data_IF_907182981942
#
_entry.id   IF_907182981942
#
_cell.length_a   1.000
_cell.length_b   1.000
_cell.length_c   1.000
_cell.angle_alpha   90.00
_cell.angle_beta   90.00
_cell.angle_gamma   90.00
#
_symmetry.space_group_name_H-M   'P 1'
#
loop_
_entity.id
_entity.type
_entity.pdbx_description
1 polymer ?
#
# COMPACT_ATOMS: atom_id res chain seq x y z
N UNK A 1 -19.20 -21.05 45.87
CA UNK A 1 -19.69 -21.23 44.50
C UNK A 1 -18.95 -20.18 43.94
N UNK A 2 -18.18 -20.60 43.19
CA UNK A 2 -16.91 -19.81 42.34
C UNK A 2 -17.01 -19.70 40.43
N UNK A 3 -16.80 -18.47 40.90
CA UNK A 3 -16.64 -17.82 39.49
C UNK A 3 -16.01 -16.32 39.09
N UNK A 4 -14.58 -17.05 38.80
CA UNK A 4 -13.29 -15.91 38.70
C UNK A 4 -13.81 -16.03 37.07
N UNK A 5 -14.25 -14.51 36.71
CA UNK A 5 -14.09 -13.75 35.74
C UNK A 5 -12.71 -12.64 35.78
N UNK A 6 -12.04 -13.38 35.10
CA UNK A 6 -10.57 -12.35 35.08
C UNK A 6 -11.06 -11.26 34.18
N UNK A 7 -11.02 -10.08 34.15
CA UNK A 7 -11.07 -9.05 33.34
C UNK A 7 -9.80 -8.90 32.68
N UNK A 8 -9.62 -9.29 31.26
CA UNK A 8 -8.43 -8.72 31.07
C UNK A 8 -8.33 -7.20 30.62
N UNK A 9 -7.83 -6.74 31.28
CA UNK A 9 -7.28 -4.96 31.31
C UNK A 9 -6.87 -4.97 30.07
N UNK A 10 -7.45 -4.45 28.98
CA UNK A 10 -6.86 -3.60 27.92
C UNK A 10 -6.15 -2.37 28.05
N UNK A 11 -4.27 -2.47 28.35
CA UNK A 11 -3.53 -1.16 27.82
C UNK A 11 -3.81 -0.48 26.81
N UNK A 12 -4.61 0.51 26.50
CA UNK A 12 -4.45 1.83 25.45
C UNK A 12 -3.44 2.46 25.74
N UNK A 13 -2.27 2.41 25.37
CA UNK A 13 -1.15 3.67 25.40
C UNK A 13 -1.60 4.82 24.50
N UNK A 14 -2.05 5.81 25.04
CA UNK A 14 -2.28 6.84 24.12
C UNK A 14 -1.41 7.75 23.85
N UNK A 15 -0.73 7.49 22.71
CA UNK A 15 0.52 8.98 22.15
C UNK A 15 -0.19 9.48 21.21
N UNK A 16 -0.23 11.03 21.64
CA UNK A 16 -0.68 12.45 20.82
C UNK A 16 0.49 12.70 19.22
N UNK A 17 -0.30 12.11 18.52
CA UNK A 17 0.31 12.88 17.03
C UNK A 17 1.13 12.21 16.61
N UNK A 18 0.42 11.15 15.38
CA UNK A 18 1.26 10.22 14.16
C UNK A 18 -0.24 9.79 13.93
N UNK A 19 -0.87 10.09 13.11
CA UNK A 19 -2.01 9.47 12.49
C UNK A 19 -1.47 8.21 11.60
N UNK A 20 -1.04 7.21 12.96
CA UNK A 20 -0.51 5.41 12.54
C UNK A 20 -1.55 4.61 13.60
N UNK A 21 -2.41 4.31 13.42
CA UNK A 21 -3.37 3.45 14.03
C UNK A 21 -2.79 2.16 13.67
N UNK A 22 -1.92 1.68 14.16
CA UNK A 22 -1.37 0.06 14.19
C UNK A 22 -2.41 -0.92 14.72
N UNK A 23 -3.07 -1.61 14.14
CA UNK A 23 -3.71 -2.46 14.48
C UNK A 23 -3.12 -3.84 14.48
N UNK A 24 -2.87 -4.61 15.73
CA UNK A 24 -1.97 -5.22 16.01
C UNK A 24 -2.70 -6.20 16.13
N UNK A 25 -3.63 -6.47 15.22
CA UNK A 25 -4.74 -7.79 15.16
C UNK A 25 -4.86 -8.97 14.12
N UNK A 26 -3.84 -8.50 13.24
CA UNK A 26 -4.04 -9.18 11.84
C UNK A 26 -2.74 -10.39 11.87
N UNK A 27 -2.03 -10.78 12.85
CA UNK A 27 -1.17 -11.33 12.95
C UNK A 27 -1.52 -13.00 13.23
N UNK A 28 -2.64 -12.93 13.87
CA UNK A 28 -2.93 -14.78 14.05
C UNK A 28 -4.13 -15.31 13.31
N UNK A 29 -4.40 -14.94 11.88
CA UNK A 29 -5.46 -15.69 10.92
C UNK A 29 -4.92 -16.21 10.00
N UNK A 30 -3.60 -16.15 9.75
CA UNK A 30 -2.93 -16.76 8.43
C UNK A 30 -1.90 -18.32 8.39
N UNK A 31 -2.14 -19.12 9.17
CA UNK A 31 -2.08 -20.68 9.95
C UNK A 31 -3.04 -21.53 9.82
N UNK A 32 -3.97 -21.79 8.59
CA UNK A 32 -4.92 -23.09 8.63
C UNK A 32 -5.37 -23.24 7.24
N UNK A 33 -4.76 -24.29 6.65
CA UNK A 33 -5.22 -24.94 6.11
C UNK A 33 -5.39 -24.19 4.29
N UNK A 34 -4.73 -24.76 3.77
CA UNK A 34 -4.74 -25.69 2.35
C UNK A 34 -3.48 -26.14 1.78
N UNK A 35 -2.98 -27.21 1.92
CA UNK A 35 -2.12 -27.77 0.97
C UNK A 35 -2.24 -27.90 -0.23
N UNK A 36 -1.42 -26.96 -1.33
CA UNK A 36 -1.69 -26.80 -2.90
C UNK A 36 -0.05 -26.19 -3.31
N UNK A 37 0.95 -27.35 -3.48
CA UNK A 37 1.86 -27.11 -4.36
C UNK A 37 2.92 -25.65 -4.16
N UNK A 38 3.61 -25.73 -2.99
CA UNK A 38 4.56 -24.71 -2.72
C UNK A 38 5.81 -25.17 -3.27
N UNK A 39 5.82 -25.47 -4.68
CA UNK A 39 7.29 -25.67 -4.93
C UNK A 39 7.79 -24.18 -6.19
N UNK A 40 6.67 -23.26 -6.24
CA UNK A 40 7.19 -22.52 -6.88
C UNK A 40 7.31 -20.58 -6.43
N UNK A 41 7.31 -20.15 -5.06
CA UNK A 41 7.68 -19.41 -4.66
C UNK A 41 8.87 -19.27 -3.72
N UNK A 42 10.05 -20.31 -3.92
CA UNK A 42 10.73 -19.99 -2.84
C UNK A 42 12.15 -19.60 -4.10
N UNK A 43 11.80 -19.16 -4.79
CA UNK A 43 13.57 -19.50 -6.15
C UNK A 43 13.70 -17.68 -6.40
N UNK A 44 12.63 -16.89 -5.51
CA UNK A 44 13.20 -15.19 -5.66
C UNK A 44 12.72 -14.60 -4.52
N UNK A 45 12.61 -14.81 -3.01
CA UNK A 45 12.27 -14.21 -2.01
C UNK A 45 14.11 -13.65 -1.73
N UNK A 46 13.69 -12.34 -1.85
CA UNK A 46 14.96 -11.53 -0.65
C UNK A 46 15.32 -12.24 0.35
N UNK A 47 16.30 -12.75 0.62
CA UNK A 47 17.37 -13.37 1.95
C UNK A 47 16.92 -12.31 3.29
N UNK A 48 16.25 -11.49 3.33
CA UNK A 48 16.17 -10.71 4.56
C UNK A 48 17.43 -10.42 5.66
N UNK A 49 17.67 -11.70 6.03
CA UNK A 49 18.75 -11.80 7.29
C UNK A 49 19.97 -11.94 6.58
N UNK A 50 19.92 -12.16 5.43
CA UNK A 50 21.07 -11.58 4.42
C UNK A 50 21.59 -10.66 4.35
N UNK A 51 20.58 -9.81 4.07
CA UNK A 51 20.45 -8.31 3.35
C UNK A 51 20.81 -7.45 4.70
N UNK A 52 20.15 -7.93 5.59
CA UNK A 52 20.46 -7.20 7.37
C UNK A 52 22.06 -7.94 7.94
N UNK A 53 22.30 -8.56 7.33
CA UNK A 53 23.89 -8.90 7.50
C UNK A 53 24.69 -8.59 7.23
N UNK A 54 24.90 -7.97 5.89
CA UNK A 54 25.92 -7.11 4.83
C UNK A 54 25.53 -5.72 5.67
N UNK A 55 23.97 -5.14 5.18
CA UNK A 55 24.03 -3.92 5.56
C UNK A 55 24.38 -3.40 7.26
N UNK A 56 24.59 -4.15 8.09
CA UNK A 56 24.58 -3.80 9.48
C UNK A 56 26.08 -4.45 9.74
N UNK A 57 27.01 -5.07 9.51
CA UNK A 57 28.12 -5.69 9.64
C UNK A 57 28.29 -6.90 10.61
N UNK A 58 27.35 -7.30 10.46
CA UNK A 58 26.98 -8.32 11.79
C UNK A 58 27.26 -9.76 11.33
N UNK A 59 26.97 -10.83 12.15
CA UNK A 59 27.29 -11.69 11.97
C UNK A 59 25.59 -12.36 11.64
N UNK A 60 25.62 -13.62 10.45
CA UNK A 60 24.15 -13.93 10.35
C UNK A 60 23.35 -14.71 11.34
N UNK A 61 24.29 -15.27 11.94
CA UNK A 61 23.96 -15.92 13.81
C UNK A 61 23.05 -14.92 14.53
N UNK A 62 23.50 -13.68 14.72
CA UNK A 62 23.51 -12.66 15.42
C UNK A 62 22.26 -11.84 14.98
N UNK A 63 21.59 -11.44 13.43
CA UNK A 63 20.63 -11.46 13.30
C UNK A 63 19.69 -12.54 13.25
N UNK A 64 19.90 -13.90 12.91
CA UNK A 64 18.50 -14.67 13.35
C UNK A 64 18.23 -14.76 14.59
N UNK A 65 19.13 -14.71 15.70
CA UNK A 65 18.84 -14.79 16.99
C UNK A 65 17.96 -13.07 17.56
N UNK A 66 18.20 -12.03 17.07
CA UNK A 66 17.65 -10.81 17.14
C UNK A 66 16.59 -11.14 16.54
N UNK A 67 16.35 -10.97 15.46
CA UNK A 67 15.08 -11.33 14.36
C UNK A 67 14.08 -12.24 15.14
N UNK A 68 14.68 -13.18 15.63
CA UNK A 68 13.35 -14.51 16.24
C UNK A 68 13.39 -13.96 17.64
N UNK A 69 13.94 -12.92 18.75
CA UNK A 69 13.50 -12.60 19.92
C UNK A 69 12.33 -10.90 19.64
N UNK A 70 12.57 -10.62 18.27
CA UNK A 70 11.83 -9.47 17.74
C UNK A 70 10.49 -9.93 17.21
N UNK A 71 10.43 -10.80 16.32
CA UNK A 71 9.15 -12.08 16.63
C UNK A 71 8.38 -12.42 17.48
N UNK A 72 9.05 -12.78 18.73
CA UNK A 72 8.49 -13.21 19.76
C UNK A 72 7.66 -12.25 20.72
N UNK A 73 7.94 -10.75 20.28
CA UNK A 73 6.96 -9.47 20.83
C UNK A 73 8.29 -8.73 21.84
N UNK A 74 9.58 -9.60 21.92
CA UNK A 74 10.43 -8.75 22.76
C UNK A 74 10.86 -7.22 22.18
N UNK A 75 10.84 -6.49 23.55
CA UNK A 75 11.01 -4.97 23.20
C UNK A 75 12.92 -4.38 23.19
N UNK A 76 12.99 -3.84 22.36
CA UNK A 76 14.50 -3.48 21.74
C UNK A 76 15.08 -3.75 23.63
N UNK A 77 14.84 -2.46 24.03
CA UNK A 77 15.61 -2.80 25.36
C UNK A 77 15.74 -4.02 26.63
N UNK A 78 14.74 -4.47 26.45
CA UNK A 78 14.63 -5.88 26.70
C UNK A 78 15.71 -6.89 26.19
N UNK A 79 15.80 -7.27 24.96
CA UNK A 79 17.01 -7.58 24.31
C UNK A 79 18.43 -7.24 24.45
N UNK A 80 18.77 -6.06 24.55
CA UNK A 80 19.61 -5.19 24.96
C UNK A 80 20.28 -5.72 26.64
N UNK A 81 19.26 -5.88 27.25
CA UNK A 81 19.83 -5.58 28.83
C UNK A 81 20.08 -7.28 29.23
N UNK A 82 18.86 -8.07 28.59
CA UNK A 82 18.81 -9.46 29.51
C UNK A 82 18.84 -10.56 28.26
N UNK A 83 19.11 -10.52 26.69
CA UNK A 83 19.39 -11.05 25.94
C UNK A 83 20.64 -10.78 25.15
N UNK A 84 21.70 -10.14 25.73
CA UNK A 84 23.00 -10.28 25.13
C UNK A 84 23.59 -11.46 24.95
N UNK A 85 23.33 -12.59 25.70
CA UNK A 85 24.73 -13.59 25.28
C UNK A 85 23.56 -14.28 24.04
N UNK A 86 22.24 -13.48 23.74
CA UNK A 86 21.99 -14.71 23.03
C UNK A 86 22.01 -13.92 21.29
N UNK A 87 22.30 -12.94 21.66
CA UNK A 87 22.18 -11.46 20.23
C UNK A 87 23.84 -11.49 20.03
N UNK A 88 24.89 -12.04 20.55
CA UNK A 88 26.42 -11.51 20.41
C UNK A 88 26.17 -10.11 20.78
N UNK A 89 25.94 -9.78 22.26
CA UNK A 89 26.11 -8.15 22.61
C UNK A 89 25.94 -7.29 21.99
N UNK A 90 24.67 -7.37 21.06
CA UNK A 90 24.11 -6.37 20.07
C UNK A 90 24.29 -5.14 20.84
N UNK A 91 24.55 -4.33 20.69
CA UNK A 91 24.21 -2.95 21.62
C UNK A 91 22.96 -2.41 21.21
N UNK A 92 22.01 -1.50 21.78
CA UNK A 92 20.74 -1.07 21.90
C UNK A 92 20.36 0.05 20.64
N UNK A 93 22.01 0.38 19.81
CA UNK A 93 22.14 1.03 18.70
C UNK A 93 21.76 0.21 17.60
N UNK A 94 22.42 -0.89 17.31
CA UNK A 94 22.17 -1.65 16.67
C UNK A 94 21.10 -2.77 16.46
N UNK A 95 20.38 -2.74 17.90
CA UNK A 95 19.58 -4.00 17.73
C UNK A 95 18.11 -2.88 17.07
N UNK A 96 18.26 -1.27 17.23
CA UNK A 96 17.54 -0.33 17.04
C UNK A 96 17.11 -0.49 15.62
N UNK A 97 18.47 -0.12 15.08
CA UNK A 97 18.72 -0.11 13.37
C UNK A 97 17.95 -1.79 12.74
N UNK A 98 18.70 -2.90 12.98
CA UNK A 98 18.49 -3.66 12.85
C UNK A 98 16.42 -3.93 12.38
N UNK A 99 15.93 -3.51 13.73
CA UNK A 99 14.92 -3.45 14.05
C UNK A 99 13.94 -2.68 13.04
N UNK A 100 14.15 -1.64 12.36
CA UNK A 100 13.89 -0.38 11.51
C UNK A 100 14.18 -0.49 10.13
N UNK A 101 15.42 -1.30 10.16
CA UNK A 101 15.33 -2.23 8.56
C UNK A 101 14.91 -3.17 8.40
N UNK A 102 14.47 -4.30 9.54
CA UNK A 102 13.69 -5.55 9.04
C UNK A 102 12.26 -5.11 8.98
N UNK A 103 12.06 -4.19 9.57
CA UNK A 103 10.58 -3.82 9.33
C UNK A 103 10.37 -3.33 8.08
N UNK A 104 11.39 -2.08 7.28
CA UNK A 104 11.58 -1.38 6.03
C UNK A 104 11.57 -2.94 4.77
N UNK A 105 12.09 -3.80 4.75
CA UNK A 105 12.70 -4.78 4.17
C UNK A 105 11.48 -5.77 3.91
N UNK A 106 10.24 -5.89 5.07
CA UNK A 106 9.41 -6.97 5.42
C UNK A 106 7.94 -5.86 4.57
N UNK A 107 8.25 -4.80 4.93
CA UNK A 107 7.02 -4.20 3.93
C UNK A 107 7.58 -4.24 2.99
N UNK A 108 8.31 -3.92 2.16
CA UNK A 108 8.88 -3.79 0.62
C UNK A 108 8.46 -5.24 0.21
N UNK A 109 9.02 -6.10 0.72
CA UNK A 109 8.66 -7.77 0.06
C UNK A 109 6.83 -8.09 0.04
N UNK A 110 6.16 -7.86 1.12
CA UNK A 110 4.55 -7.58 1.38
C UNK A 110 4.40 -6.64 -0.07
N UNK A 111 5.09 -5.26 -0.01
CA UNK A 111 4.28 -4.54 -0.89
C UNK A 111 4.84 -4.93 -2.60
N UNK A 112 5.83 -5.93 -2.87
CA UNK A 112 6.38 -6.57 -4.55
C UNK A 112 5.16 -7.73 -4.21
N UNK A 113 5.08 -8.68 -3.57
CA UNK A 113 3.77 -9.21 -3.88
C UNK A 113 2.03 -9.02 -3.95
N UNK A 114 1.69 -7.78 -3.01
CA UNK A 114 0.78 -7.16 -3.87
C UNK A 114 0.46 -6.93 -4.80
N UNK A 115 1.72 -5.55 -5.31
CA UNK A 115 1.68 -5.45 -6.74
C UNK A 115 1.89 -6.55 -7.82
N UNK A 116 2.75 -7.45 -7.45
CA UNK A 116 2.42 -8.88 -8.35
C UNK A 116 1.15 -9.45 -8.00
N UNK A 117 0.59 -9.84 -7.38
CA UNK A 117 -0.86 -10.19 -7.26
C UNK A 117 -2.04 -9.11 -8.38
N UNK A 118 -1.56 -7.78 -8.05
CA UNK A 118 -3.08 -7.21 -8.59
C UNK A 118 -2.54 -6.88 -9.99
N UNK A 119 -1.66 -7.02 -10.43
CA UNK A 119 -0.91 -6.91 -12.29
C UNK A 119 -1.43 -8.28 -13.05
N UNK A 120 -1.14 -9.29 -11.86
CA UNK A 120 -1.49 -10.85 -12.35
C UNK A 120 -2.88 -11.07 -12.57
N UNK A 121 -3.81 -10.37 -11.81
CA UNK A 121 -5.54 -9.94 -11.66
C UNK A 121 -5.64 -9.60 -12.62
N UNK A 122 -5.10 -8.76 -13.42
CA UNK A 122 -5.21 -7.68 -14.99
C UNK A 122 -4.88 -8.69 -15.99
N UNK A 123 -4.35 -9.08 -15.83
CA UNK A 123 -3.72 -10.23 -16.84
C UNK A 123 -2.35 -9.41 -17.78
N UNK A 124 -1.80 -8.59 -16.83
CA UNK A 124 -1.02 -7.64 -17.57
C UNK A 124 0.14 -8.33 -17.19
N UNK A 125 0.82 -8.96 -16.17
CA UNK A 125 1.77 -9.42 -15.52
C UNK A 125 3.14 -10.30 -16.51
N UNK A 126 4.01 -9.51 -17.28
CA UNK A 126 5.43 -10.70 -18.04
C UNK A 126 6.12 -10.25 -17.07
N UNK A 127 7.22 -11.59 -17.48
CA UNK A 127 7.93 -12.12 -17.05
C UNK A 127 9.29 -10.93 -16.50
N UNK A 128 9.77 -10.54 -17.54
CA UNK A 128 10.56 -9.21 -17.10
C UNK A 128 10.09 -8.37 -16.20
N UNK A 129 8.34 -7.76 -16.43
CA UNK A 129 8.29 -6.58 -15.31
C UNK A 129 8.63 -7.61 -13.61
N UNK A 130 7.80 -8.70 -13.69
CA UNK A 130 8.31 -9.64 -12.84
C UNK A 130 9.56 -9.22 -12.02
N UNK A 131 10.68 -9.77 -12.91
CA UNK A 131 12.18 -9.85 -12.61
C UNK A 131 12.62 -8.21 -11.83
N UNK A 132 11.62 -7.09 -13.02
CA UNK A 132 12.01 -6.01 -11.93
C UNK A 132 11.50 -5.41 -11.29
N UNK A 133 10.58 -5.85 -10.35
CA UNK A 133 9.42 -5.77 -9.56
C UNK A 133 10.50 -6.95 -8.09
N UNK A 134 10.44 -7.90 -8.71
CA UNK A 134 11.28 -8.81 -7.50
C UNK A 134 12.74 -8.49 -7.18
N UNK A 135 13.54 -7.26 -8.19
CA UNK A 135 14.93 -6.93 -8.18
C UNK A 135 14.91 -5.36 -7.62
N UNK A 136 13.82 -4.89 -7.23
CA UNK A 136 13.47 -3.51 -6.64
C UNK A 136 13.97 -3.81 -5.27
N UNK A 137 14.99 -2.80 -5.07
CA UNK A 137 15.53 -2.26 -3.55
C UNK A 137 14.66 -1.73 -3.04
N UNK A 138 14.14 -0.87 -2.96
CA UNK A 138 13.10 0.36 -2.75
C UNK A 138 11.92 0.20 -2.99
N UNK A 139 10.90 1.18 -2.22
CA UNK A 139 9.41 0.78 -2.44
C UNK A 139 9.16 1.93 -3.21
N UNK A 140 10.16 2.84 -3.62
CA UNK A 140 10.01 4.15 -4.63
C UNK A 140 9.60 3.45 -6.27
N UNK A 141 10.97 2.56 -6.35
CA UNK A 141 10.97 1.67 -7.69
C UNK A 141 9.44 0.29 -8.09
N UNK A 142 9.57 0.29 -6.72
CA UNK A 142 8.27 -0.84 -6.49
C UNK A 142 6.96 0.20 -7.11
N UNK A 143 7.06 1.49 -6.63
CA UNK A 143 5.49 2.26 -7.03
C UNK A 143 5.69 2.77 -8.50
N UNK A 144 6.70 2.70 -8.65
CA UNK A 144 7.06 3.70 -10.25
C UNK A 144 6.48 2.32 -11.05
N UNK A 145 7.08 1.35 -10.83
CA UNK A 145 6.99 0.11 -11.85
C UNK A 145 5.59 -0.17 -11.78
N UNK A 146 4.52 0.16 -10.57
CA UNK A 146 3.27 -0.36 -10.41
C UNK A 146 2.44 0.79 -11.13
N UNK A 147 2.89 2.04 -10.91
CA UNK A 147 2.21 3.22 -11.47
C UNK A 147 0.86 3.26 -13.04
N UNK A 148 1.44 2.41 -13.61
CA UNK A 148 0.93 2.07 -14.65
C UNK A 148 -0.06 1.16 -14.87
N UNK A 149 -0.08 0.26 -13.87
CA UNK A 149 -0.99 -1.22 -13.40
C UNK A 149 -2.08 -0.60 -12.08
N UNK A 150 -1.28 0.16 -11.43
CA UNK A 150 -3.00 1.01 -10.49
C UNK A 150 -4.06 0.96 -10.84
N UNK A 151 -5.09 0.50 -10.58
CA UNK A 151 -6.37 0.65 -10.85
C UNK A 151 -6.75 1.96 -10.50
N UNK A 152 -7.34 2.70 -11.61
CA UNK A 152 -7.86 3.80 -11.51
C UNK A 152 -9.21 4.19 -10.26
N UNK A 153 -8.52 4.38 -9.25
CA UNK A 153 -9.96 5.00 -7.85
C UNK A 153 -10.88 5.40 -9.11
N UNK A 154 -12.06 4.97 -8.04
CA UNK A 154 -13.05 5.81 -9.00
C UNK A 154 -14.02 7.51 -8.91
N UNK A 155 -12.97 8.13 -9.37
CA UNK A 155 -13.00 10.00 -8.96
C UNK A 155 -14.27 10.14 -9.03
N UNK A 156 -14.60 11.54 -9.07
CA UNK A 156 -15.86 11.86 -9.54
C UNK A 156 -16.00 12.36 -10.80
N UNK A 157 -14.81 12.68 -11.54
CA UNK A 157 -14.29 12.50 -12.92
C UNK A 157 -15.08 11.14 -13.53
N UNK A 158 -14.19 9.78 -13.55
CA UNK A 158 -14.87 8.52 -13.72
C UNK A 158 -16.34 9.00 -14.03
N UNK A 159 -17.16 9.04 -12.39
CA UNK A 159 -18.14 9.03 -12.59
C UNK A 159 -19.34 9.99 -13.28
N UNK A 160 -18.54 11.01 -13.66
CA UNK A 160 -19.03 12.03 -14.86
C UNK A 160 -18.76 11.56 -16.15
N UNK A 161 -17.81 10.82 -16.45
CA UNK A 161 -17.71 9.88 -17.81
C UNK A 161 -18.81 8.96 -17.82
N UNK A 162 -19.19 7.80 -17.24
CA UNK A 162 -20.21 7.23 -16.64
C UNK A 162 -21.15 7.54 -17.13
N UNK A 163 -21.51 8.69 -16.79
CA UNK A 163 -23.16 9.80 -17.34
C UNK A 163 -22.83 10.27 -18.37
N UNK A 164 -22.28 10.23 -19.10
CA UNK A 164 -21.77 10.75 -20.53
C UNK A 164 -21.51 12.57 -20.82
N UNK A 165 -20.91 13.09 -19.43
CA UNK A 165 -20.64 14.38 -19.87
C UNK A 165 -19.25 14.74 -20.45
N UNK A 166 -18.19 13.95 -20.93
CA UNK A 166 -17.27 13.84 -21.27
C UNK A 166 -17.27 14.88 -22.56
N UNK A 167 -18.36 14.92 -23.18
CA UNK A 167 -18.49 15.62 -24.93
C UNK A 167 -18.58 17.11 -24.10
N UNK A 168 -19.29 17.30 -23.04
CA UNK A 168 -19.73 18.66 -22.65
C UNK A 168 -18.29 19.12 -21.87
N UNK A 169 -17.26 18.42 -21.17
CA UNK A 169 -16.09 18.75 -20.78
C UNK A 169 -14.90 19.02 -22.19
N UNK A 170 -15.17 18.32 -23.49
CA UNK A 170 -14.89 18.52 -24.47
C UNK A 170 -14.74 19.89 -25.07
N UNK A 171 -16.04 20.46 -24.84
CA UNK A 171 -16.96 21.66 -25.80
C UNK A 171 -16.13 22.76 -24.67
N UNK A 172 -16.28 22.64 -23.42
CA UNK A 172 -15.67 23.41 -22.90
C UNK A 172 -13.86 23.88 -22.74
N UNK A 173 -13.31 22.47 -22.81
CA UNK A 173 -11.89 23.07 -22.48
C UNK A 173 -11.55 23.32 -24.06
N UNK A 174 -12.17 23.37 -25.18
CA UNK A 174 -11.64 23.59 -26.99
C UNK A 174 -12.58 25.10 -26.98
N UNK A 175 -13.57 25.42 -25.93
CA UNK A 175 -13.68 27.13 -26.00
C UNK A 175 -14.86 27.29 -27.19
N UNK A 176 -15.47 26.23 -27.43
CA UNK A 176 -15.96 26.18 -28.73
C UNK A 176 -17.58 26.38 -28.49
N UNK A 177 -18.26 27.04 -27.84
CA UNK A 177 -19.31 27.12 -27.25
C UNK A 177 -20.03 27.89 -28.25
N UNK A 178 -21.15 27.73 -28.86
CA UNK A 178 -21.68 27.99 -29.91
C UNK A 178 -23.16 29.04 -28.75
N UNK A 179 -23.38 28.81 -28.01
CA UNK A 179 -24.48 28.86 -27.35
C UNK A 179 -23.74 29.51 -25.79
N UNK A 180 -24.87 30.43 -24.55
CA UNK A 180 -24.76 29.80 -22.88
C UNK A 180 -24.25 28.53 -22.58
N UNK A 181 -23.20 28.56 -21.57
CA UNK A 181 -22.95 27.23 -21.20
C UNK A 181 -24.09 26.24 -20.62
N UNK A 182 -25.31 27.60 -19.93
CA UNK A 182 -26.18 26.74 -19.51
C UNK A 182 -27.13 25.72 -20.78
N UNK A 183 -27.43 26.59 -21.76
CA UNK A 183 -28.17 25.68 -22.79
C UNK A 183 -27.93 24.51 -23.35
N UNK A 184 -26.42 24.53 -23.16
CA UNK A 184 -25.54 23.71 -24.02
C UNK A 184 -25.65 21.99 -22.70
N UNK A 185 -25.43 22.64 -21.80
CA UNK A 185 -25.64 21.78 -20.32
C UNK A 185 -26.91 20.60 -20.57
N UNK A 186 -28.09 21.48 -20.85
CA UNK A 186 -29.12 21.22 -21.38
C UNK A 186 -29.74 19.76 -22.41
N UNK A 187 -28.95 19.74 -23.07
CA UNK A 187 -28.19 18.98 -24.01
C UNK A 187 -28.24 17.43 -23.57
N UNK A 188 -27.73 17.33 -22.20
CA UNK A 188 -26.74 16.59 -21.25
C UNK A 188 -27.76 15.87 -20.48
N UNK A 189 -28.83 16.45 -20.06
CA UNK A 189 -29.70 16.17 -19.16
C UNK A 189 -29.99 14.62 -19.10
N UNK A 190 -30.03 13.74 -18.17
CA UNK A 190 -30.48 12.06 -18.43
C UNK A 190 -30.83 11.50 -17.04
N UNK A 191 -32.05 11.50 -17.01
CA UNK A 191 -32.75 11.31 -15.22
C UNK A 191 -31.79 9.67 -15.39
N UNK A 192 -31.84 8.93 -16.55
CA UNK A 192 -31.71 7.35 -16.75
C UNK A 192 -29.89 7.13 -16.70
N UNK A 193 -29.32 8.51 -16.48
CA UNK A 193 -27.43 8.21 -16.14
C UNK A 193 -27.43 9.55 -14.64
N UNK A 194 -28.90 9.61 -14.34
CA UNK A 194 -28.61 10.29 -12.93
C UNK A 194 -28.01 12.08 -13.41
N UNK A 195 -28.10 12.66 -14.41
CA UNK A 195 -28.12 13.79 -14.44
C UNK A 195 -29.51 14.27 -14.52
N UNK A 196 -29.99 14.85 -13.34
CA UNK A 196 -31.01 15.86 -13.08
C UNK A 196 -30.98 17.25 -13.14
N UNK A 197 -29.95 17.50 -12.99
CA UNK A 197 -29.88 19.23 -12.90
C UNK A 197 -28.99 19.70 -14.16
N UNK A 198 -28.88 21.09 -14.69
CA UNK A 198 -27.85 21.94 -15.20
C UNK A 198 -26.38 21.68 -14.64
N UNK A 199 -26.65 22.27 -13.60
CA UNK A 199 -26.12 22.42 -12.47
C UNK A 199 -24.83 21.42 -11.83
N UNK A 200 -25.78 19.90 -12.08
CA UNK A 200 -25.01 18.83 -12.32
C UNK A 200 -24.33 18.17 -13.25
N UNK A 201 -24.59 18.61 -14.38
CA UNK A 201 -23.92 18.51 -15.51
C UNK A 201 -22.83 19.20 -16.03
N UNK A 202 -22.70 20.60 -15.40
CA UNK A 202 -21.46 21.78 -15.51
C UNK A 202 -20.77 21.20 -14.54
N UNK A 203 -20.76 20.49 -13.24
CA UNK A 203 -20.43 20.16 -12.50
C UNK A 203 -19.02 19.33 -12.64
N UNK A 204 -20.02 18.16 -13.03
CA UNK A 204 -19.27 16.90 -13.68
C UNK A 204 -18.64 16.97 -14.98
N UNK A 205 -18.77 18.01 -15.39
CA UNK A 205 -17.65 18.49 -16.47
C UNK A 205 -16.54 19.30 -16.42
N UNK A 206 -16.51 19.51 -15.58
CA UNK A 206 -15.67 20.86 -14.37
C UNK A 206 -14.49 19.52 -13.56
N UNK A 207 -15.50 18.33 -13.16
CA UNK A 207 -15.00 17.36 -12.39
C UNK A 207 -14.13 16.47 -13.60
N UNK A 208 -14.13 16.27 -14.45
CA UNK A 208 -13.42 15.73 -16.04
C UNK A 208 -12.18 16.60 -15.83
N UNK A 209 -12.64 18.02 -16.47
CA UNK A 209 -11.42 18.83 -16.91
C UNK A 209 -10.45 19.08 -15.77
N UNK A 210 -11.23 19.19 -14.56
CA UNK A 210 -9.95 19.15 -13.00
C UNK A 210 -9.15 17.69 -13.07
N UNK A 211 -9.25 16.92 -13.04
CA UNK A 211 -8.91 15.54 -13.35
C UNK A 211 -7.94 15.75 -14.66
N UNK A 212 -8.01 16.02 -16.14
CA UNK A 212 -7.43 15.88 -17.13
C UNK A 212 -6.26 16.60 -16.74
N UNK A 213 -6.59 17.86 -16.01
CA UNK A 213 -5.19 18.93 -15.79
C UNK A 213 -4.69 18.75 -14.82
N UNK A 214 -5.14 17.89 -13.66
CA UNK A 214 -3.85 17.34 -12.38
C UNK A 214 -3.10 15.94 -13.22
N UNK A 215 -3.71 15.50 -14.34
CA UNK A 215 -3.07 14.00 -14.74
C UNK A 215 -1.97 14.44 -16.08
N UNK A 216 -2.26 15.95 -16.43
CA UNK A 216 -0.83 16.49 -17.64
C UNK A 216 0.36 16.82 -16.54
N UNK A 217 1.57 16.09 -16.71
CA UNK A 217 2.41 15.97 -16.16
C UNK A 217 3.55 17.42 -16.56
N UNK A 218 3.01 18.40 -17.24
CA UNK A 218 4.00 19.43 -17.37
C UNK A 218 3.29 20.10 -16.69
N UNK A 219 2.45 21.01 -15.42
CA UNK A 219 2.33 21.07 -14.49
C UNK A 219 3.01 20.81 -13.37
#
# INVERSE_FOLDING_TARGET
YDSREQKKRKYFLWFPNTDLCYNSTSYSIFHEGKGKNNNRSEENNMDINQKLTEELEVKRWQVDAAVKLIDEGNTIPFISRYRKEVTGSLNDEQLRKLHERLVYLRNLEEKKEQVLSSIEEQGKLTEELRSQILAAETLVVVEDLYRPYRPKRRTRATIAKEKGLEPLAAVITLQQLKRPLREEAEQYLSEEKGVTSVEDAISGAKDIIAEAISDEADY
#
